data_IF_902275416344
#
_entry.id   IF_902275416344
#
_cell.length_a   1.000
_cell.length_b   1.000
_cell.length_c   1.000
_cell.angle_alpha   90.00
_cell.angle_beta   90.00
_cell.angle_gamma   90.00
#
_symmetry.space_group_name_H-M   'P 1'
#
loop_
_entity.id
_entity.type
_entity.pdbx_description
1 polymer ?
#
# COMPACT_ATOMS: atom_id res chain seq x y z
N UNK A 1 -13.50 18.97 -10.69
CA UNK A 1 -13.34 18.68 -8.86
C UNK A 1 -13.12 17.04 -9.02
N UNK A 2 -12.41 16.69 -10.19
CA UNK A 2 -12.22 15.23 -9.78
C UNK A 2 -10.29 15.27 -9.31
N UNK A 3 -9.52 15.76 -9.30
CA UNK A 3 -8.25 16.44 -8.61
C UNK A 3 -8.58 15.14 -7.14
N UNK A 4 -10.13 15.95 -6.37
CA UNK A 4 -10.10 15.39 -5.00
C UNK A 4 -10.55 14.07 -4.37
N UNK A 5 -10.73 13.02 -5.74
CA UNK A 5 -11.60 12.10 -5.47
C UNK A 5 -10.58 10.64 -5.79
N UNK A 6 -8.88 11.00 -5.76
CA UNK A 6 -8.11 10.07 -5.90
C UNK A 6 -8.09 9.17 -4.84
N UNK A 7 -7.80 8.11 -4.91
CA UNK A 7 -7.85 7.52 -3.70
C UNK A 7 -6.38 6.23 -4.09
N UNK A 8 -5.36 5.89 -2.84
CA UNK A 8 -4.25 4.97 -3.03
C UNK A 8 -5.30 3.52 -3.12
N UNK A 9 -4.29 2.43 -3.97
CA UNK A 9 -4.62 0.89 -3.72
C UNK A 9 -3.74 0.61 -2.82
N UNK A 10 -4.61 -0.29 -1.55
CA UNK A 10 -4.12 -0.63 -0.54
C UNK A 10 -3.42 -2.27 -0.61
N UNK A 11 -4.19 -3.01 -2.00
CA UNK A 11 -3.59 -3.97 -2.59
C UNK A 11 -2.01 -4.29 -2.40
N UNK A 12 -1.69 -5.02 -2.02
CA UNK A 12 -0.23 -5.40 -2.31
C UNK A 12 0.83 -4.61 -1.49
N UNK A 13 -0.18 -3.67 -0.24
CA UNK A 13 0.69 -3.13 0.31
C UNK A 13 1.28 -3.53 1.79
N UNK A 14 1.97 -2.25 2.60
CA UNK A 14 2.32 -3.07 4.14
C UNK A 14 1.20 -2.64 4.92
N UNK A 15 0.83 -3.32 5.91
CA UNK A 15 -0.45 -2.70 6.95
C UNK A 15 -0.05 -1.49 7.48
N UNK A 16 1.12 -1.13 7.90
CA UNK A 16 1.89 -0.35 8.30
C UNK A 16 1.36 0.90 7.78
N UNK A 17 1.83 0.72 6.51
CA UNK A 17 1.32 1.45 5.75
C UNK A 17 0.13 2.35 5.11
N UNK A 18 -0.53 0.92 5.06
CA UNK A 18 -2.45 1.55 4.98
C UNK A 18 -2.71 2.40 6.16
N UNK A 19 -2.16 1.87 7.14
CA UNK A 19 -2.67 2.76 8.45
C UNK A 19 -1.99 4.01 8.63
N UNK A 20 -1.48 3.92 8.34
CA UNK A 20 -0.79 5.61 7.98
C UNK A 20 -1.74 6.76 6.93
N UNK A 21 -1.76 5.69 6.04
CA UNK A 21 -2.84 6.45 4.82
C UNK A 21 -3.98 6.32 5.23
N UNK A 22 -5.11 5.32 5.22
CA UNK A 22 -5.81 5.60 6.32
C UNK A 22 -6.38 6.54 7.33
N UNK A 23 -5.00 6.87 8.55
CA UNK A 23 -4.87 8.29 9.62
C UNK A 23 -4.81 9.41 8.96
N UNK A 24 -4.27 9.29 7.68
CA UNK A 24 -3.70 10.42 6.98
C UNK A 24 -5.49 10.79 6.09
N UNK A 25 -5.54 10.38 5.44
CA UNK A 25 -7.13 10.43 4.79
C UNK A 25 -8.32 10.90 5.93
N UNK A 26 -8.35 9.74 6.84
CA UNK A 26 -9.21 10.36 8.11
C UNK A 26 -9.23 11.91 8.13
N UNK A 27 -8.36 12.37 8.76
CA UNK A 27 -7.79 13.69 9.18
C UNK A 27 -7.98 14.69 8.00
N UNK A 28 -7.78 14.13 6.94
CA UNK A 28 -8.22 15.24 4.96
C UNK A 28 -10.02 14.62 5.16
N UNK A 29 -10.58 14.27 5.56
CA UNK A 29 -11.77 14.17 5.13
C UNK A 29 -12.35 15.78 5.54
N UNK A 30 -12.50 16.05 6.19
CA UNK A 30 -13.09 17.15 7.09
C UNK A 30 -12.66 18.37 6.04
N UNK A 31 -11.26 18.57 5.30
CA UNK A 31 -10.34 19.60 4.61
C UNK A 31 -10.65 19.05 2.94
N UNK A 32 -11.44 17.81 2.42
CA UNK A 32 -11.35 17.77 1.29
C UNK A 32 -13.26 18.00 1.18
N UNK A 33 -13.73 17.62 2.03
CA UNK A 33 -15.56 18.48 1.76
C UNK A 33 -15.53 19.77 1.88
N UNK A 34 -14.89 20.20 3.04
CA UNK A 34 -14.92 21.44 2.53
C UNK A 34 -14.16 22.47 1.33
N UNK A 35 -13.07 21.66 1.12
CA UNK A 35 -12.83 22.77 -0.66
C UNK A 35 -13.38 22.27 -1.47
N UNK A 36 -14.10 20.91 -1.75
CA UNK A 36 -15.25 20.25 -2.59
C UNK A 36 -16.14 21.63 -2.38
N UNK A 37 -16.98 21.82 -1.05
CA UNK A 37 -18.02 22.79 -0.91
C UNK A 37 -17.53 24.59 -1.32
N UNK A 38 -16.63 24.63 -0.72
CA UNK A 38 -16.24 26.40 -1.65
C UNK A 38 -16.07 26.27 -3.07
N UNK A 39 -15.38 25.46 -3.38
CA UNK A 39 -15.21 25.18 -4.97
C UNK A 39 -16.98 25.10 -5.54
N UNK A 40 -17.57 24.16 -5.27
CA UNK A 40 -18.72 24.12 -5.51
C UNK A 40 -19.94 25.64 -5.67
N UNK A 41 -19.41 25.95 -4.75
CA UNK A 41 -20.56 27.35 -4.20
C UNK A 41 -19.73 28.89 -5.21
N UNK A 42 -18.48 28.08 -5.26
CA UNK A 42 -18.16 29.35 -6.14
C UNK A 42 -18.25 29.15 -7.87
N UNK A 43 -18.49 27.94 -8.04
CA UNK A 43 -19.19 27.67 -9.60
C UNK A 43 -20.13 27.75 -9.33
N UNK A 44 -21.70 27.62 -8.69
CA UNK A 44 -22.58 27.98 -8.71
C UNK A 44 -23.22 29.41 -9.02
N UNK A 45 -22.17 30.35 -8.40
CA UNK A 45 -22.47 31.70 -8.41
C UNK A 45 -22.27 32.22 -9.79
N UNK A 46 -23.77 33.28 -10.03
CA UNK A 46 -23.87 33.52 -11.40
C UNK A 46 -22.79 34.25 -11.67
N UNK A 47 -22.26 35.05 -10.92
CA UNK A 47 -21.13 36.39 -10.93
C UNK A 47 -20.07 36.09 -9.94
N UNK A 48 -18.99 35.60 -10.05
CA UNK A 48 -17.79 35.11 -9.40
C UNK A 48 -16.81 36.38 -9.57
N UNK A 49 -15.95 36.63 -8.52
CA UNK A 49 -15.12 37.66 -8.89
C UNK A 49 -13.80 36.60 -8.91
N UNK A 50 -12.69 37.19 -9.52
CA UNK A 50 -11.13 36.47 -10.08
C UNK A 50 -10.56 36.26 -8.36
N UNK A 51 -11.08 36.61 -6.85
CA UNK A 51 -10.58 37.26 -6.15
C UNK A 51 -11.13 35.53 -4.94
N UNK A 52 -12.29 35.09 -5.28
CA UNK A 52 -12.85 34.22 -4.56
C UNK A 52 -12.71 32.69 -5.34
N UNK A 53 -12.43 32.91 -6.88
CA UNK A 53 -12.10 31.90 -7.67
C UNK A 53 -10.53 31.66 -7.48
N UNK A 54 -9.51 32.24 -7.32
CA UNK A 54 -8.40 31.97 -6.51
C UNK A 54 -8.45 31.56 -5.51
N UNK A 55 -8.87 32.20 -4.55
CA UNK A 55 -8.88 31.27 -2.99
C UNK A 55 -9.34 29.78 -3.32
N UNK A 56 -10.75 29.80 -3.81
CA UNK A 56 -11.28 28.26 -3.83
C UNK A 56 -9.74 27.53 -4.53
N UNK A 57 -9.40 27.75 -5.46
CA UNK A 57 -8.05 27.36 -6.44
C UNK A 57 -7.27 26.83 -5.29
N UNK A 58 -6.77 27.83 -4.73
CA UNK A 58 -5.32 27.86 -3.57
C UNK A 58 -5.85 26.81 -2.58
N UNK A 59 -7.35 26.54 -2.37
CA UNK A 59 -7.84 25.85 -0.56
C UNK A 59 -7.63 24.06 -2.03
N UNK A 60 -8.14 24.11 -2.69
CA UNK A 60 -8.26 23.23 -3.81
C UNK A 60 -6.77 22.39 -3.84
N UNK A 61 -5.61 23.12 -4.40
CA UNK A 61 -4.37 22.80 -4.63
C UNK A 61 -3.79 21.82 -3.06
N UNK A 62 -3.66 22.99 -2.13
CA UNK A 62 -3.43 22.75 -1.08
C UNK A 62 -4.13 21.02 -0.40
N UNK A 63 -5.03 20.91 -0.84
CA UNK A 63 -5.86 19.86 -0.42
C UNK A 63 -5.42 18.77 -0.91
N UNK A 64 -4.94 19.00 -2.72
CA UNK A 64 -4.46 17.89 -3.39
C UNK A 64 -3.36 17.50 -3.11
N UNK A 65 -2.30 18.52 -2.60
CA UNK A 65 -0.93 18.65 -2.35
C UNK A 65 -0.98 17.32 -0.83
N UNK A 66 -1.58 17.20 -0.02
CA UNK A 66 -2.09 16.65 1.18
C UNK A 66 -2.59 15.49 1.08
N UNK A 67 -3.54 15.16 0.05
CA UNK A 67 -3.73 13.57 -0.63
C UNK A 67 -3.19 13.25 -1.41
N UNK A 68 -1.96 13.62 -1.83
CA UNK A 68 -0.92 13.19 -2.57
C UNK A 68 0.35 12.36 -1.63
N UNK A 69 0.66 13.35 -0.58
CA UNK A 69 1.38 12.71 0.51
C UNK A 69 0.66 11.74 0.56
N UNK A 70 -0.43 11.67 1.47
CA UNK A 70 -1.24 11.03 2.22
C UNK A 70 -1.39 9.46 1.28
N UNK A 71 -1.57 9.29 -0.15
CA UNK A 71 -0.81 8.65 -1.36
C UNK A 71 0.03 7.91 -1.27
N UNK A 72 1.28 8.69 -1.18
CA UNK A 72 2.59 8.68 -0.88
C UNK A 72 3.13 7.52 0.36
N UNK A 73 2.73 7.49 1.04
CA UNK A 73 2.63 6.81 2.23
C UNK A 73 1.95 5.29 2.02
N UNK A 74 2.20 4.69 1.14
CA UNK A 74 1.20 3.44 0.76
C UNK A 74 2.57 2.74 0.25
N UNK A 75 3.73 2.03 1.09
CA UNK A 75 4.76 1.23 0.48
C UNK A 75 3.83 -0.13 0.45
N UNK A 76 4.89 -0.44 -0.62
CA UNK A 76 4.68 -1.89 -1.43
C UNK A 76 5.15 -3.22 -0.69
N UNK A 77 4.81 -4.15 -0.36
CA UNK A 77 5.25 -5.46 0.31
C UNK A 77 6.45 -5.82 -0.54
N UNK A 78 7.32 -6.03 0.00
CA UNK A 78 8.90 -6.61 -0.13
C UNK A 78 8.48 -7.90 -0.86
N UNK A 79 9.27 -7.84 -2.42
CA UNK A 79 8.88 -9.24 -2.77
C UNK A 79 9.20 -10.33 -1.96
N UNK A 80 9.13 -11.42 -1.48
CA UNK A 80 9.30 -12.86 -0.64
C UNK A 80 9.79 -14.24 -1.56
N UNK A 81 9.78 -13.40 -3.22
CA UNK A 81 9.43 -14.81 -4.14
C UNK A 81 10.74 -15.79 -3.44
N UNK A 82 11.78 -15.06 -3.64
CA UNK A 82 13.58 -15.83 -3.22
C UNK A 82 13.18 -16.60 -2.01
N UNK A 83 12.94 -15.75 -1.06
CA UNK A 83 12.70 -16.76 0.61
C UNK A 83 11.54 -17.92 0.74
N UNK A 84 10.25 -17.98 -0.23
CA UNK A 84 9.29 -18.90 -0.49
C UNK A 84 9.97 -20.00 -1.12
N UNK A 85 10.41 -19.87 -2.19
CA UNK A 85 11.45 -20.73 -3.22
C UNK A 85 12.90 -21.07 -2.24
N UNK A 86 13.29 -20.97 -1.36
CA UNK A 86 14.71 -21.20 -0.18
C UNK A 86 13.80 -21.92 0.36
N UNK A 87 13.10 -21.54 1.61
CA UNK A 87 11.94 -22.87 2.22
C UNK A 87 11.30 -23.88 1.55
N UNK A 88 10.84 -23.92 0.68
CA UNK A 88 10.59 -25.08 -0.46
C UNK A 88 11.43 -26.15 -0.81
N UNK A 89 12.39 -25.49 -0.91
CA UNK A 89 14.10 -26.15 -1.54
C UNK A 89 14.26 -26.55 0.12
N UNK A 90 14.56 -26.12 1.23
CA UNK A 90 14.87 -26.57 2.57
C UNK A 90 14.06 -27.79 2.29
N UNK A 91 12.46 -27.75 2.81
CA UNK A 91 11.70 -28.58 3.09
C UNK A 91 11.41 -29.82 2.25
N UNK A 92 12.14 -29.64 1.04
CA UNK A 92 12.10 -30.83 0.02
C UNK A 92 13.78 -31.41 0.58
N UNK A 93 14.66 -30.72 1.18
CA UNK A 93 15.65 -31.50 0.95
C UNK A 93 15.78 -32.20 3.05
N UNK A 94 15.15 -31.47 3.64
CA UNK A 94 14.62 -32.18 4.97
C UNK A 94 14.30 -33.50 4.51
N UNK A 95 12.69 -33.34 3.52
CA UNK A 95 11.88 -34.66 3.73
C UNK A 95 12.73 -35.93 2.76
N UNK A 96 13.77 -35.40 2.24
CA UNK A 96 14.48 -36.43 1.10
C UNK A 96 14.86 -37.38 2.26
N UNK A 97 14.79 -38.99 1.96
CA UNK A 97 14.91 -39.74 2.82
C UNK A 97 16.45 -40.28 2.58
N UNK A 98 17.24 -39.99 3.61
CA UNK A 98 18.39 -40.99 3.59
C UNK A 98 18.54 -42.17 2.88
N UNK A 99 18.44 -42.81 1.51
CA UNK A 99 19.18 -43.93 1.08
C UNK A 99 19.97 -44.44 2.12
N UNK A 100 20.19 -45.84 2.30
CA UNK A 100 21.41 -46.53 2.64
C UNK A 100 21.49 -47.05 1.69
N UNK A 101 21.31 -47.04 0.37
CA UNK A 101 22.18 -48.12 -0.45
C UNK A 101 23.58 -47.71 -1.00
N UNK A 102 23.94 -48.90 -0.25
CA UNK A 102 25.84 -48.79 -0.21
C UNK A 102 26.35 -48.44 1.00
N UNK A 103 25.33 -48.94 2.34
CA UNK A 103 25.99 -49.60 3.74
C UNK A 103 26.36 -50.78 3.89
N UNK A 104 27.58 -51.70 3.19
CA UNK A 104 27.52 -52.85 3.05
C UNK A 104 27.47 -53.52 5.17
N UNK A 105 26.18 -54.56 4.60
CA UNK A 105 25.65 -55.46 5.49
C UNK A 105 26.46 -55.71 6.64
N UNK A 106 26.70 -55.35 8.18
CA UNK A 106 27.27 -56.44 8.83
C UNK A 106 27.49 -57.64 8.73
N UNK A 107 27.59 -58.71 7.88
CA UNK A 107 28.27 -60.14 8.13
C UNK A 107 28.52 -60.72 9.51
N UNK A 108 27.53 -60.57 10.51
CA UNK A 108 28.42 -61.27 12.13
C UNK A 108 28.36 -62.61 11.77
N UNK A 109 29.89 -63.06 11.79
CA UNK A 109 30.19 -64.64 11.30
C UNK A 109 29.54 -65.70 13.20
N UNK A 110 29.20 -66.45 12.57
CA UNK A 110 28.46 -67.03 13.69
C UNK A 110 29.48 -68.02 14.51
N UNK A 111 29.27 -67.78 15.90
CA UNK A 111 30.00 -68.78 16.52
C UNK A 111 29.33 -69.78 17.61
#
# INVERSE_FOLDING_TARGET
MQQLNRTGTTTGKKPASITAYNNSMHALQAELTSAKNSANAIIQKPIRTVQEVQSALTNVNRVNERLTQAINQLVPLADNSALRTAKTKLDEEINKSVTTDGMTPIINPSI
#
